data_IF_924564416057
#
_entry.id   IF_924564416057
#
_cell.length_a   1.000
_cell.length_b   1.000
_cell.length_c   1.000
_cell.angle_alpha   90.00
_cell.angle_beta   90.00
_cell.angle_gamma   90.00
#
_symmetry.space_group_name_H-M   'P 1'
#
loop_
_entity.id
_entity.type
_entity.pdbx_description
1 polymer ?
#
# COMPACT_ATOMS: atom_id res chain seq x y z
N UNK A 1 14.09 -11.52 5.12
CA UNK A 1 15.07 -10.15 4.56
C UNK A 1 14.43 -8.49 4.16
N UNK A 2 13.04 -8.30 3.92
CA UNK A 2 12.52 -7.62 3.76
C UNK A 2 12.80 -6.68 4.97
N UNK A 3 11.94 -5.99 6.12
CA UNK A 3 11.76 -5.32 6.71
C UNK A 3 13.26 -4.70 6.92
N UNK A 4 14.11 -4.89 7.56
CA UNK A 4 15.46 -5.06 8.14
C UNK A 4 16.23 -4.08 6.79
N UNK A 5 16.39 -4.72 5.96
CA UNK A 5 16.99 -4.36 4.59
C UNK A 5 16.11 -2.75 3.72
N UNK A 6 14.54 -2.85 4.31
CA UNK A 6 14.36 -1.63 3.16
C UNK A 6 14.44 -0.68 4.56
N UNK A 7 14.38 -0.85 5.88
CA UNK A 7 14.37 0.31 6.88
C UNK A 7 15.41 0.72 6.76
N UNK A 8 16.87 -0.07 6.96
CA UNK A 8 18.35 0.67 7.15
C UNK A 8 18.83 1.55 5.65
N UNK A 9 18.21 1.39 4.89
CA UNK A 9 18.16 2.28 3.72
C UNK A 9 17.69 3.51 3.48
N UNK A 10 16.70 3.65 4.79
CA UNK A 10 16.55 4.93 4.76
C UNK A 10 16.43 5.51 6.15
N UNK A 11 16.78 4.84 7.08
CA UNK A 11 16.77 5.04 8.62
C UNK A 11 17.93 4.90 9.31
N UNK A 12 18.77 5.22 10.10
CA UNK A 12 19.64 4.44 10.93
C UNK A 12 19.12 3.88 11.91
N UNK A 13 17.81 4.02 12.49
CA UNK A 13 17.26 3.71 13.81
C UNK A 13 16.16 2.97 13.28
N UNK A 14 15.83 1.67 13.84
CA UNK A 14 14.37 1.08 13.57
C UNK A 14 14.02 0.55 14.71
N UNK A 15 12.91 0.99 15.33
CA UNK A 15 12.23 0.26 16.05
C UNK A 15 10.77 -0.51 15.59
N UNK A 16 10.53 -2.03 16.35
CA UNK A 16 9.78 -2.69 15.89
C UNK A 16 8.67 -2.89 17.34
N UNK A 17 7.48 -2.54 17.74
CA UNK A 17 6.59 -2.88 18.59
C UNK A 17 5.60 -3.28 18.23
N UNK A 18 5.31 -4.73 18.95
CA UNK A 18 4.08 -5.53 18.39
C UNK A 18 3.36 -6.01 19.95
N UNK A 19 2.21 -6.38 19.27
CA UNK A 19 1.27 -6.31 20.89
C UNK A 19 -0.24 -7.36 20.00
N UNK A 20 -0.07 -8.38 21.56
CA UNK A 20 -1.10 -8.99 21.54
C UNK A 20 -2.15 -8.82 22.60
N UNK A 21 -2.87 -8.49 22.69
CA UNK A 21 -3.97 -7.97 24.08
C UNK A 21 -2.90 -6.73 24.59
N UNK A 22 -2.33 -7.30 25.93
CA UNK A 22 -1.99 -6.23 26.91
C UNK A 22 -0.22 -6.09 26.97
N UNK A 23 -0.29 -7.10 26.06
CA UNK A 23 1.58 -7.56 25.92
C UNK A 23 1.91 -7.57 25.15
N UNK A 24 3.03 -6.03 24.90
CA UNK A 24 3.99 -5.43 24.16
C UNK A 24 5.22 -6.01 23.78
N UNK A 25 5.87 -6.31 23.17
CA UNK A 25 7.28 -6.86 22.73
C UNK A 25 8.07 -5.39 21.34
N UNK A 26 9.00 -5.38 21.80
CA UNK A 26 10.24 -4.36 21.29
C UNK A 26 11.12 -5.07 20.81
N UNK A 27 11.62 -4.78 19.49
CA UNK A 27 12.58 -5.19 19.51
C UNK A 27 13.25 -3.82 18.65
N UNK A 28 14.83 -3.81 17.84
CA UNK A 28 15.38 -2.90 17.41
C UNK A 28 16.78 -2.76 16.62
N UNK A 29 16.70 -1.92 15.70
CA UNK A 29 18.01 -2.07 14.54
C UNK A 29 18.66 -1.08 14.91
N UNK A 30 20.03 -0.53 15.35
CA UNK A 30 20.49 0.43 15.32
C UNK A 30 22.15 0.21 14.38
N UNK A 31 22.22 1.26 13.26
CA UNK A 31 22.91 1.02 12.44
C UNK A 31 24.41 1.34 13.80
N UNK A 32 24.35 3.18 13.87
CA UNK A 32 25.59 3.35 14.59
C UNK A 32 26.00 1.99 16.02
N UNK A 33 25.02 1.52 16.69
CA UNK A 33 25.59 0.75 17.40
C UNK A 33 25.88 -0.94 17.09
N UNK A 34 25.52 -1.28 15.67
CA UNK A 34 26.01 -2.36 15.32
C UNK A 34 27.33 -2.17 14.37
N UNK A 35 27.38 -0.91 14.03
CA UNK A 35 29.17 -0.77 13.76
C UNK A 35 30.02 -0.67 15.09
N UNK A 36 29.31 0.19 15.68
CA UNK A 36 30.51 -0.02 16.79
C UNK A 36 31.00 -1.43 17.54
N UNK A 37 29.67 -2.24 17.80
CA UNK A 37 29.89 -3.14 18.46
C UNK A 37 30.62 -4.54 17.43
N UNK A 38 31.40 -5.18 18.33
CA UNK A 38 32.20 -6.35 18.38
C UNK A 38 31.19 -7.74 18.12
N UNK A 39 29.98 -7.39 18.53
CA UNK A 39 28.86 -8.53 18.64
C UNK A 39 28.02 -8.43 17.72
N UNK A 40 27.82 -9.05 16.69
CA UNK A 40 26.70 -8.64 15.57
C UNK A 40 25.65 -9.95 15.90
N UNK A 41 25.24 -9.76 17.01
CA UNK A 41 23.90 -10.87 17.15
C UNK A 41 22.74 -9.63 17.23
N UNK A 42 21.40 -9.83 16.81
CA UNK A 42 20.66 -9.27 16.91
C UNK A 42 20.06 -9.48 18.08
N UNK A 43 19.27 -8.08 18.78
CA UNK A 43 19.21 -7.51 19.70
C UNK A 43 17.43 -8.53 19.85
N UNK A 44 17.84 -8.63 21.31
CA UNK A 44 16.98 -9.68 22.16
C UNK A 44 15.72 -8.48 21.95
N UNK A 45 14.38 -9.10 21.80
CA UNK A 45 12.72 -9.04 22.00
C UNK A 45 12.78 -8.75 23.47
N UNK A 46 12.47 -7.20 23.93
CA UNK A 46 12.18 -7.72 25.12
C UNK A 46 10.52 -7.17 25.35
N UNK A 47 9.73 -7.03 26.27
CA UNK A 47 8.53 -6.61 26.76
C UNK A 47 8.86 -4.56 27.11
N UNK A 48 8.14 -4.38 26.26
CA UNK A 48 8.43 -2.59 26.64
C UNK A 48 6.81 -2.16 25.69
N UNK A 49 6.73 -0.80 26.65
CA UNK A 49 5.45 -0.25 25.89
C UNK A 49 5.70 0.81 24.95
N UNK A 50 4.49 0.71 24.57
CA UNK A 50 5.11 1.85 22.79
C UNK A 50 5.11 3.56 23.66
N UNK A 51 5.92 3.98 23.06
CA UNK A 51 6.13 5.32 23.08
C UNK A 51 5.03 6.48 23.36
N UNK A 52 4.89 7.25 24.41
CA UNK A 52 3.77 8.22 25.01
C UNK A 52 3.07 9.35 23.37
N UNK A 53 3.87 9.27 22.61
CA UNK A 53 3.59 10.14 21.63
C UNK A 53 2.82 9.44 20.16
N UNK A 54 3.56 8.22 20.19
CA UNK A 54 2.99 6.96 19.00
C UNK A 54 2.14 6.51 19.72
N UNK A 55 1.80 6.21 20.92
CA UNK A 55 0.76 5.62 21.67
C UNK A 55 -0.99 6.46 21.36
N UNK A 56 -0.54 8.09 21.77
CA UNK A 56 -1.39 8.83 21.27
C UNK A 56 -2.17 8.94 19.77
N UNK A 57 -0.87 8.31 18.61
CA UNK A 57 -1.30 8.56 17.27
C UNK A 57 -1.80 7.40 17.04
N UNK A 58 -1.72 6.35 17.57
CA UNK A 58 -2.27 5.14 17.29
C UNK A 58 -3.32 4.82 17.69
N UNK A 59 -4.60 4.76 17.33
CA UNK A 59 -5.89 4.44 17.69
C UNK A 59 -5.44 3.31 17.65
N UNK A 60 -5.41 2.31 18.62
CA UNK A 60 -5.15 1.03 19.44
C UNK A 60 -6.66 0.16 19.19
N UNK A 61 -7.17 -0.05 17.82
CA UNK A 61 -8.35 -0.35 17.29
C UNK A 61 -7.92 -1.85 16.77
N UNK A 62 -7.84 -2.42 18.56
CA UNK A 62 -8.05 -4.13 18.35
C UNK A 62 -7.05 -4.76 19.46
N UNK A 63 -7.48 -5.73 19.56
CA UNK A 63 -6.50 -6.50 20.56
C UNK A 63 -5.02 -6.93 20.03
N UNK A 64 -4.58 -6.68 19.11
CA UNK A 64 -3.21 -7.01 18.38
C UNK A 64 -2.98 -5.69 17.25
N UNK A 65 -1.74 -5.95 16.82
CA UNK A 65 -1.01 -4.79 16.02
C UNK A 65 0.51 -5.08 16.17
N UNK A 66 0.98 -4.23 15.32
CA UNK A 66 2.54 -3.83 14.82
C UNK A 66 3.09 -2.45 14.46
N UNK A 67 3.91 -1.74 15.05
CA UNK A 67 4.46 -0.11 14.80
C UNK A 67 5.59 -0.52 14.22
N UNK A 68 5.95 0.12 13.40
CA UNK A 68 7.61 0.56 12.90
C UNK A 68 7.98 1.94 13.02
N UNK A 69 8.72 2.12 13.72
CA UNK A 69 9.43 3.72 13.57
C UNK A 69 10.68 3.65 13.21
N UNK A 70 10.96 4.56 12.22
CA UNK A 70 11.69 5.09 12.15
C UNK A 70 12.29 5.88 12.30
N UNK A 71 13.39 6.27 12.60
CA UNK A 71 13.90 7.31 13.56
C UNK A 71 15.45 7.67 12.91
N UNK A 72 16.19 8.64 13.21
CA UNK A 72 17.36 9.32 12.12
C UNK A 72 17.24 8.57 10.77
N UNK A 73 16.13 9.47 10.04
CA UNK A 73 15.86 9.29 8.52
C UNK A 73 16.56 9.90 7.70
N UNK A 74 18.04 9.99 7.47
CA UNK A 74 18.82 10.47 6.87
C UNK A 74 18.98 10.99 5.16
N UNK A 75 18.26 9.54 5.32
CA UNK A 75 18.07 8.63 4.05
C UNK A 75 16.78 9.27 2.86
N UNK A 76 15.95 10.13 3.51
CA UNK A 76 14.96 10.78 2.95
C UNK A 76 14.81 11.82 2.34
N UNK A 77 14.59 12.11 1.13
CA UNK A 77 15.35 13.02 0.11
C UNK A 77 13.82 13.80 0.02
N UNK A 78 13.13 13.15 0.55
CA UNK A 78 11.59 14.32 0.59
C UNK A 78 11.02 14.67 1.94
N UNK A 79 11.45 16.16 1.75
CA UNK A 79 11.71 16.90 3.26
C UNK A 79 9.72 17.43 3.40
N UNK A 80 9.22 17.29 2.79
CA UNK A 80 7.72 17.48 2.75
C UNK A 80 6.92 16.42 2.79
N UNK A 81 5.94 16.54 4.00
CA UNK A 81 5.48 15.12 3.91
C UNK A 81 3.93 14.98 2.84
N UNK A 82 3.12 16.21 2.18
CA UNK A 82 2.74 15.83 0.68
C UNK A 82 3.63 15.26 -0.30
N UNK A 83 4.59 16.12 -0.05
CA UNK A 83 5.36 15.35 -1.35
C UNK A 83 5.73 13.65 -1.40
N UNK A 84 6.31 13.62 -0.22
CA UNK A 84 6.14 12.13 -0.10
C UNK A 84 4.49 11.09 -0.07
N UNK A 85 3.97 11.74 0.43
CA UNK A 85 2.30 11.34 0.07
C UNK A 85 2.19 11.19 -1.46
N UNK A 86 2.19 12.21 -2.56
CA UNK A 86 1.82 12.33 -4.04
C UNK A 86 3.31 11.32 -4.21
N UNK A 87 4.50 10.50 -4.07
CA UNK A 87 5.44 10.09 -4.16
C UNK A 87 4.72 8.70 -4.25
N UNK A 88 4.18 8.07 -2.91
CA UNK A 88 4.12 6.88 -2.35
C UNK A 88 2.97 6.55 -2.64
N UNK A 89 1.78 7.54 -3.28
CA UNK A 89 0.15 6.78 -3.34
C UNK A 89 0.03 6.04 -4.04
N UNK A 90 0.70 6.35 -5.45
CA UNK A 90 0.43 5.49 -6.73
C UNK A 90 0.62 4.32 -6.48
N UNK A 91 1.98 4.17 -5.97
CA UNK A 91 2.13 2.83 -5.95
C UNK A 91 1.58 2.02 -4.86
N UNK A 92 1.47 2.05 -3.52
CA UNK A 92 0.23 1.91 -2.34
C UNK A 92 -1.02 1.97 -3.26
N UNK A 93 -1.41 2.69 -3.57
CA UNK A 93 -2.29 2.39 -4.45
C UNK A 93 -2.84 1.54 -5.54
N UNK A 94 -1.89 1.27 -5.99
CA UNK A 94 -1.85 0.59 -7.36
C UNK A 94 -1.36 -1.19 -6.86
N UNK A 95 -0.35 -1.62 -5.95
CA UNK A 95 -0.04 -2.30 -5.07
C UNK A 95 -1.31 -3.40 -4.44
N UNK A 96 -1.72 -2.41 -3.55
CA UNK A 96 -2.76 -3.05 -2.67
C UNK A 96 -4.17 -2.96 -3.45
N UNK A 97 -4.55 -2.37 -4.30
CA UNK A 97 -5.75 -2.02 -5.07
C UNK A 97 -7.04 -3.39 -5.03
N UNK A 98 -6.43 -4.86 -4.83
CA UNK A 98 -7.56 -5.54 -4.20
C UNK A 98 -7.89 -5.36 -2.88
N UNK A 99 -7.01 -5.19 -2.09
CA UNK A 99 -7.32 -4.83 -1.30
C UNK A 99 -7.96 -3.53 -0.34
N UNK A 100 -7.67 -2.51 -0.92
CA UNK A 100 -8.83 -1.28 -0.84
C UNK A 100 -9.71 -1.27 -1.86
N UNK A 101 -10.25 -2.23 -2.61
CA UNK A 101 -11.65 -2.15 -3.36
C UNK A 101 -12.28 -2.87 -2.21
N UNK A 102 -13.32 -2.05 -1.91
CA UNK A 102 -14.71 -2.36 -0.93
C UNK A 102 -15.36 -3.10 -2.09
N UNK A 103 -15.09 -3.19 -3.62
CA UNK A 103 -16.31 -4.67 -4.25
C UNK A 103 -15.65 -5.85 -3.99
N UNK A 104 -14.55 -6.11 -3.84
CA UNK A 104 -13.88 -7.13 -4.23
C UNK A 104 -14.60 -8.62 -2.65
N UNK A 105 -14.90 -9.33 -3.30
CA UNK A 105 -15.26 -10.56 -2.85
C UNK A 105 -14.25 -11.69 -2.33
N UNK A 106 -13.47 -11.48 -3.15
CA UNK A 106 -12.38 -12.58 -2.85
C UNK A 106 -11.59 -12.69 -1.75
N UNK A 107 -10.85 -11.19 -1.32
CA UNK A 107 -10.05 -10.73 -0.30
C UNK A 107 -10.67 -10.00 0.66
N UNK A 108 -9.88 -9.63 1.60
CA UNK A 108 -10.71 -8.91 2.99
C UNK A 108 -10.03 -7.51 2.97
N UNK A 109 -10.78 -6.72 3.00
CA UNK A 109 -10.58 -4.93 2.62
C UNK A 109 -9.49 -4.61 3.89
N UNK A 110 -8.78 -3.88 3.53
CA UNK A 110 -8.13 -3.29 4.36
C UNK A 110 -8.29 -1.50 4.48
N UNK A 111 -8.06 -1.04 4.90
CA UNK A 111 -7.86 0.52 5.36
C UNK A 111 -6.44 1.16 5.33
N UNK A 112 -5.85 1.64 4.24
CA UNK A 112 -4.54 2.44 4.37
C UNK A 112 -4.73 4.01 4.69
N UNK A 113 -4.23 4.67 5.31
CA UNK A 113 -4.24 5.79 6.06
C UNK A 113 -3.26 6.43 5.63
N UNK A 114 -2.87 8.11 5.56
CA UNK A 114 -1.71 8.56 6.08
C UNK A 114 -2.05 9.83 6.26
N UNK A 115 -1.28 9.78 7.77
CA UNK A 115 -1.26 11.10 8.49
C UNK A 115 -0.39 11.68 9.01
N UNK A 116 0.09 12.97 9.09
CA UNK A 116 1.22 13.69 9.25
C UNK A 116 0.49 14.24 10.99
N UNK A 117 1.23 13.97 12.27
CA UNK A 117 1.07 14.47 13.27
C UNK A 117 1.02 15.83 13.13
N UNK A 118 0.07 16.26 14.04
CA UNK A 118 -0.22 17.22 14.33
C UNK A 118 -1.08 17.92 13.73
N UNK A 119 -1.77 17.09 12.40
CA UNK A 119 -2.43 17.43 11.54
C UNK A 119 -4.13 16.69 11.76
N UNK A 120 -4.78 17.15 11.90
CA UNK A 120 -6.32 16.53 11.74
C UNK A 120 -6.46 15.95 10.33
N UNK A 121 -5.98 16.39 9.59
CA UNK A 121 -6.35 15.72 8.37
C UNK A 121 -6.06 14.07 7.98
N UNK A 122 -6.52 13.57 7.49
CA UNK A 122 -6.13 11.71 7.36
C UNK A 122 -6.78 11.49 5.42
N UNK A 123 -5.79 11.32 4.90
CA UNK A 123 -5.46 11.00 3.43
C UNK A 123 -5.86 9.36 3.67
N UNK A 124 -7.15 9.11 2.94
CA UNK A 124 -6.91 7.46 2.42
C UNK A 124 -6.61 7.29 1.13
N UNK A 125 -6.05 5.80 1.12
CA UNK A 125 -5.33 5.35 -0.31
C UNK A 125 -6.82 4.93 -0.81
N UNK A 126 -7.26 5.08 -2.10
CA UNK A 126 -8.20 4.49 -2.95
C UNK A 126 -7.25 3.30 -4.05
N UNK A 127 -8.14 2.52 -4.49
CA UNK A 127 -7.60 1.63 -5.23
C UNK A 127 -6.74 2.72 -6.72
N UNK A 128 -5.81 2.12 -7.35
CA UNK A 128 -5.72 2.44 -8.46
C UNK A 128 -5.12 0.90 -9.15
N UNK A 129 -6.08 0.92 -10.32
CA UNK A 129 -6.41 -0.23 -11.38
C UNK A 129 -5.92 0.42 -12.56
N UNK A 130 -4.62 0.28 -13.11
CA UNK A 130 -4.33 0.56 -14.62
C UNK A 130 -4.79 -0.01 -15.84
N UNK A 131 -5.48 -1.42 -14.97
CA UNK A 131 -6.34 -2.06 -16.14
C UNK A 131 -7.78 -1.96 -16.51
N UNK A 132 -7.87 -0.56 -15.65
CA UNK A 132 -9.69 -0.50 -15.65
C UNK A 132 -10.95 -2.02 -15.37
N UNK A 133 -10.05 -2.72 -14.71
CA UNK A 133 -10.95 -3.94 -14.24
C UNK A 133 -12.01 -3.45 -12.78
N UNK A 134 -12.06 -2.39 -12.44
CA UNK A 134 -12.60 -2.06 -10.74
C UNK A 134 -13.36 -0.94 -10.80
N UNK A 135 -14.81 -1.03 -10.20
CA UNK A 135 -15.58 -0.37 -10.75
C UNK A 135 -15.54 0.90 -9.73
N UNK A 136 -14.23 1.36 -9.25
CA UNK A 136 -13.47 3.01 -8.27
C UNK A 136 -12.46 2.26 -8.30
N UNK A 137 -11.44 3.48 -8.98
CA UNK A 137 -10.07 3.76 -9.30
C UNK A 137 -9.79 5.23 -9.68
N UNK A 138 -8.66 5.32 -9.06
CA UNK A 138 -7.77 6.66 -9.01
C UNK A 138 -7.01 6.57 -10.61
N UNK A 139 -6.67 5.84 -11.21
CA UNK A 139 -6.44 5.95 -12.53
C UNK A 139 -6.91 7.04 -13.20
N UNK A 140 -5.82 7.58 -13.85
CA UNK A 140 -6.19 8.80 -14.78
C UNK A 140 -6.99 8.23 -16.09
N UNK A 141 -8.26 9.58 -16.27
CA UNK A 141 -8.80 8.71 -17.66
C UNK A 141 -10.20 7.74 -17.15
N UNK A 142 -10.08 7.22 -15.98
CA UNK A 142 -10.97 6.29 -15.79
C UNK A 142 -12.44 6.98 -15.37
N UNK A 143 -13.39 6.41 -16.47
CA UNK A 143 -14.79 6.84 -16.04
C UNK A 143 -15.54 5.28 -15.61
N UNK A 144 -16.15 5.47 -14.76
CA UNK A 144 -16.93 4.41 -14.36
C UNK A 144 -17.95 3.60 -15.25
N UNK A 145 -16.87 3.76 -16.54
CA UNK A 145 -17.49 2.33 -17.57
C UNK A 145 -16.82 1.86 -18.61
N UNK A 146 -16.02 1.60 -18.20
CA UNK A 146 -14.19 1.14 -18.17
C UNK A 146 -15.11 -0.77 -17.80
N UNK A 147 -14.53 -1.33 -18.90
CA UNK A 147 -14.21 -2.52 -19.07
C UNK A 147 -14.67 -4.08 -18.15
N UNK A 148 -15.26 -3.42 -17.45
CA UNK A 148 -16.02 -4.04 -16.16
C UNK A 148 -17.21 -5.29 -16.26
N UNK A 149 -17.44 -4.30 -17.22
CA UNK A 149 -18.74 -5.54 -18.03
C UNK A 149 -18.19 -7.18 -18.91
N UNK A 150 -16.66 -7.23 -18.95
CA UNK A 150 -15.57 -8.65 -19.26
C UNK A 150 -15.97 -9.37 -18.12
N UNK A 151 -16.55 -8.76 -17.00
CA UNK A 151 -15.91 -9.92 -15.48
C UNK A 151 -17.44 -10.64 -15.25
N UNK A 152 -18.43 -10.34 -15.91
CA UNK A 152 -19.90 -10.80 -15.29
C UNK A 152 -20.44 -11.48 -15.94
N UNK A 153 -20.51 -13.18 -16.00
CA UNK A 153 -21.64 -14.32 -16.75
C UNK A 153 -22.80 -13.30 -16.93
N UNK A 154 -23.04 -12.45 -15.59
CA UNK A 154 -24.50 -12.72 -15.82
C UNK A 154 -24.79 -11.68 -16.35
N UNK A 155 -24.55 -10.43 -16.97
CA UNK A 155 -24.64 -9.16 -17.31
C UNK A 155 -24.55 -8.88 -18.61
N UNK A 156 -23.07 -10.10 -19.38
CA UNK A 156 -22.86 -10.01 -21.06
C UNK A 156 -22.84 -11.44 -21.61
N UNK A 157 -23.32 -11.17 -22.36
CA UNK A 157 -23.17 -13.02 -23.02
C UNK A 157 -22.30 -12.55 -23.72
N UNK A 158 -20.75 -11.64 -23.87
CA UNK A 158 -19.48 -11.31 -24.71
C UNK A 158 -18.44 -11.38 -23.23
N UNK A 159 -18.70 -12.42 -22.14
CA UNK A 159 -17.60 -12.01 -21.46
C UNK A 159 -16.81 -12.99 -21.96
N UNK A 160 -15.61 -12.48 -21.98
CA UNK A 160 -14.32 -12.65 -22.39
C UNK A 160 -14.09 -12.13 -23.44
N UNK A 161 -15.13 -11.94 -24.48
CA UNK A 161 -14.66 -11.39 -25.90
C UNK A 161 -14.37 -9.48 -25.65
N UNK A 162 -13.26 -9.24 -26.31
CA UNK A 162 -13.42 -8.18 -27.30
C UNK A 162 -13.37 -7.98 -28.52
N UNK A 163 -14.56 -7.22 -28.74
CA UNK A 163 -14.47 -6.40 -29.97
C UNK A 163 -14.14 -5.76 -30.53
N UNK A 164 -13.03 -5.74 -31.22
CA UNK A 164 -12.11 -4.41 -32.13
C UNK A 164 -12.67 -4.02 -33.92
N UNK A 165 -12.98 -3.03 -33.73
CA UNK A 165 -13.47 -2.66 -35.16
C UNK A 165 -11.97 -2.63 -35.86
N UNK A 166 -11.80 -3.36 -36.41
CA UNK A 166 -10.32 -3.20 -37.27
C UNK A 166 -10.88 -2.68 -38.86
N UNK A 167 -10.30 -1.59 -39.46
CA UNK A 167 -10.75 -1.14 -40.67
C UNK A 167 -9.88 -1.14 -41.52
N UNK A 168 -9.71 -2.20 -42.63
CA UNK A 168 -8.95 -2.51 -43.71
C UNK A 168 -8.20 -0.95 -44.26
N UNK A 169 -7.11 -0.94 -44.19
CA UNK A 169 -6.15 -0.11 -44.64
C UNK A 169 -5.81 -0.18 -46.06
N UNK A 170 -6.67 -1.35 -46.86
CA UNK A 170 -6.58 -0.84 -48.34
C UNK A 170 -8.26 -0.82 -48.86
N UNK A 171 -9.34 -1.83 -48.31
CA UNK A 171 -10.10 -1.77 -48.79
C UNK A 171 -11.29 -0.66 -47.73
N UNK A 172 -10.72 0.06 -47.04
CA UNK A 172 -11.83 0.91 -46.37
C UNK A 172 -12.41 0.28 -45.89
N UNK A 173 -13.13 -0.80 -45.31
CA UNK A 173 -13.81 -1.84 -44.69
C UNK A 173 -14.30 -2.41 -43.26
N UNK A 174 -14.99 -1.87 -42.30
CA UNK A 174 -14.79 -2.10 -41.18
C UNK A 174 -14.75 -3.47 -40.95
N UNK A 175 -14.30 -4.06 -40.38
CA UNK A 175 -14.31 -5.85 -39.75
C UNK A 175 -14.36 -5.87 -37.88
N UNK A 176 -15.01 -7.02 -37.55
CA UNK A 176 -15.13 -6.96 -36.11
C UNK A 176 -14.29 -8.15 -36.28
N UNK A 177 -13.55 -8.27 -35.29
CA UNK A 177 -12.55 -9.10 -34.48
C UNK A 177 -12.76 -9.76 -33.13
N UNK A 178 -12.75 -10.58 -32.71
CA UNK A 178 -13.08 -11.02 -31.40
C UNK A 178 -11.82 -11.76 -30.75
N UNK A 179 -11.07 -11.50 -30.25
CA UNK A 179 -9.97 -11.33 -29.31
C UNK A 179 -10.75 -12.38 -27.76
N UNK A 180 -10.70 -13.43 -27.35
CA UNK A 180 -11.37 -14.43 -26.32
C UNK A 180 -9.93 -14.74 -25.56
#
# INVERSE_FOLDING_TARGET
IGLPNSSVSQCNIVDVYSWQKEKTLHTYLSVPEYRASKNQNANYVLEKELPKDVKKEINKQGNSGTTVIWSDCERIDVAKADTLYNRISKDISRTYRYFLYKGNKKYKTINITYKVVGSDKIKEFKPNDPLYLMEESTTAGYKNKAVMNLRTKDNHPNEGKIEFKVTDPITKKEKIENVT
#
